data_IF_309652184131
#
_entry.id   IF_309652184131
#
_cell.length_a   1.000
_cell.length_b   1.000
_cell.length_c   1.000
_cell.angle_alpha   90.00
_cell.angle_beta   90.00
_cell.angle_gamma   90.00
#
_symmetry.space_group_name_H-M   'P 1'
#
loop_
_entity.id
_entity.type
_entity.pdbx_description
1 polymer ?
#
# COMPACT_ATOMS: atom_id res chain seq x y z
N UNK A 1 12.79 -17.98 -27.73
CA UNK A 1 13.64 -16.67 -28.10
C UNK A 1 14.71 -16.68 -29.17
N UNK A 2 14.27 -15.39 -30.19
CA UNK A 2 14.86 -15.23 -31.37
C UNK A 2 16.06 -14.17 -30.81
N UNK A 3 17.96 -14.27 -30.72
CA UNK A 3 18.43 -13.16 -30.49
C UNK A 3 18.55 -12.48 -31.75
N UNK A 4 18.26 -11.46 -32.28
CA UNK A 4 19.12 -10.83 -33.71
C UNK A 4 19.27 -9.38 -32.99
N UNK A 5 19.90 -9.40 -33.06
CA UNK A 5 21.25 -7.81 -32.04
C UNK A 5 20.62 -7.02 -33.19
N UNK A 6 19.91 -6.07 -32.95
CA UNK A 6 20.43 -4.19 -33.69
C UNK A 6 20.55 -3.37 -32.64
N UNK A 7 21.77 -3.49 -32.87
CA UNK A 7 22.75 -2.15 -31.85
C UNK A 7 23.57 -2.92 -30.84
N UNK A 8 23.68 -2.39 -30.05
CA UNK A 8 24.47 -3.19 -28.90
C UNK A 8 24.27 -3.61 -27.78
N UNK A 9 22.83 -3.41 -27.88
CA UNK A 9 21.95 -4.36 -26.55
C UNK A 9 21.41 -5.33 -26.91
N UNK A 10 21.53 -6.47 -26.15
CA UNK A 10 20.71 -7.95 -26.57
C UNK A 10 19.32 -7.11 -26.69
N UNK A 11 18.62 -8.12 -27.39
CA UNK A 11 17.11 -7.79 -28.01
C UNK A 11 16.64 -9.01 -27.70
N UNK A 12 15.44 -9.41 -27.68
CA UNK A 12 14.27 -10.49 -27.27
C UNK A 12 12.77 -10.25 -27.71
N UNK A 13 12.17 -10.95 -27.95
CA UNK A 13 10.59 -10.60 -28.69
C UNK A 13 9.64 -11.72 -28.32
N UNK A 14 8.39 -11.56 -28.02
CA UNK A 14 7.60 -12.27 -27.84
C UNK A 14 5.98 -12.03 -28.71
N UNK A 15 4.91 -13.12 -28.72
CA UNK A 15 3.95 -12.56 -29.41
C UNK A 15 3.26 -11.70 -28.42
N UNK A 16 2.13 -11.05 -28.84
CA UNK A 16 0.93 -10.19 -28.53
C UNK A 16 0.48 -11.27 -27.58
N UNK A 17 -0.39 -12.36 -28.03
CA UNK A 17 -0.86 -12.91 -26.88
C UNK A 17 0.16 -13.43 -26.09
N UNK A 18 1.20 -13.72 -26.19
CA UNK A 18 1.90 -14.34 -24.91
C UNK A 18 2.76 -13.05 -24.13
N UNK A 19 2.20 -12.16 -24.04
CA UNK A 19 2.57 -10.73 -23.41
C UNK A 19 1.86 -11.34 -21.48
N UNK A 20 1.16 -11.21 -21.47
CA UNK A 20 0.20 -11.59 -19.78
C UNK A 20 1.43 -12.20 -19.48
N UNK A 21 1.46 -14.04 -20.19
CA UNK A 21 1.72 -14.57 -19.29
C UNK A 21 3.24 -14.52 -19.14
N UNK A 22 3.98 -13.37 -19.92
CA UNK A 22 5.45 -13.53 -19.32
C UNK A 22 5.62 -12.74 -18.57
N UNK A 23 4.40 -11.41 -18.60
CA UNK A 23 4.72 -10.64 -17.46
C UNK A 23 4.25 -10.89 -16.18
N UNK A 24 3.62 -12.07 -15.80
CA UNK A 24 3.51 -12.86 -14.67
C UNK A 24 4.67 -13.82 -14.34
N UNK A 25 5.42 -14.48 -15.62
CA UNK A 25 6.70 -14.73 -14.76
C UNK A 25 7.92 -14.36 -14.46
N UNK A 26 7.99 -12.77 -15.20
CA UNK A 26 8.99 -11.75 -14.80
C UNK A 26 8.56 -11.29 -13.40
N UNK A 27 7.27 -11.06 -13.41
CA UNK A 27 6.77 -10.47 -11.71
C UNK A 27 6.65 -11.60 -10.66
N UNK A 28 6.63 -12.82 -10.75
CA UNK A 28 6.68 -13.97 -10.33
C UNK A 28 8.66 -14.23 -9.39
N UNK A 29 9.45 -13.60 -10.68
CA UNK A 29 10.86 -13.90 -10.02
C UNK A 29 11.41 -12.12 -9.67
N UNK A 30 10.19 -11.49 -9.40
CA UNK A 30 10.46 -9.92 -8.26
C UNK A 30 10.74 -8.92 -9.13
N UNK A 31 10.89 -9.59 -10.25
CA UNK A 31 11.10 -8.10 -11.32
C UNK A 31 9.66 -7.21 -12.01
N UNK A 32 9.98 -5.71 -11.82
CA UNK A 32 9.03 -4.46 -12.25
C UNK A 32 8.78 -4.64 -13.44
N UNK A 33 7.80 -4.65 -13.95
CA UNK A 33 7.31 -4.75 -16.11
C UNK A 33 6.62 -3.65 -15.89
N UNK A 34 7.01 -2.67 -17.25
CA UNK A 34 6.46 -1.67 -17.79
C UNK A 34 5.79 -2.02 -18.99
N UNK A 35 4.68 -2.20 -19.37
CA UNK A 35 3.80 -1.94 -20.32
C UNK A 35 3.91 -0.46 -21.45
N UNK A 36 4.21 -1.16 -22.71
CA UNK A 36 4.63 0.37 -23.71
C UNK A 36 3.79 -0.36 -24.61
N UNK A 37 2.65 0.94 -24.64
CA UNK A 37 1.42 0.29 -25.98
C UNK A 37 2.18 1.67 -27.57
N UNK A 38 1.71 1.35 -28.48
CA UNK A 38 1.38 1.97 -29.86
C UNK A 38 0.20 2.96 -29.11
N UNK A 39 0.09 4.54 -29.48
CA UNK A 39 -0.36 5.16 -29.54
C UNK A 39 -1.45 5.52 -30.94
N UNK A 40 -1.03 5.33 -32.07
CA UNK A 40 -1.48 5.21 -33.45
C UNK A 40 -0.96 4.23 -34.65
N UNK A 41 -1.87 4.18 -34.95
CA UNK A 41 -1.54 3.46 -36.79
C UNK A 41 -0.77 3.82 -37.36
N UNK A 42 -0.11 2.74 -38.04
CA UNK A 42 0.92 2.93 -39.09
C UNK A 42 0.41 4.33 -39.86
N UNK A 43 -0.58 4.14 -40.82
CA UNK A 43 -1.31 5.01 -41.47
C UNK A 43 -1.24 6.39 -41.09
N UNK A 44 -2.03 6.24 -39.73
CA UNK A 44 -1.84 7.95 -38.88
C UNK A 44 -0.61 8.40 -38.73
N UNK A 45 0.35 7.36 -38.36
CA UNK A 45 2.01 8.05 -38.27
C UNK A 45 2.19 8.86 -39.57
N UNK A 46 2.23 7.67 -40.98
CA UNK A 46 2.40 8.44 -42.08
C UNK A 46 1.92 9.76 -42.72
N UNK A 47 0.57 9.70 -42.35
CA UNK A 47 -0.40 11.03 -42.44
C UNK A 47 0.64 12.21 -41.91
N UNK A 48 1.15 11.95 -40.79
CA UNK A 48 1.84 13.04 -40.03
C UNK A 48 3.55 13.30 -40.57
N UNK A 49 3.99 12.60 -41.57
CA UNK A 49 5.00 13.08 -42.39
C UNK A 49 5.68 11.29 -42.94
N UNK A 50 5.96 11.55 -43.95
CA UNK A 50 6.79 9.98 -44.09
C UNK A 50 7.40 8.73 -43.28
N UNK A 51 8.66 10.36 -42.51
CA UNK A 51 9.42 9.69 -41.59
C UNK A 51 8.97 9.22 -40.31
N UNK A 52 7.91 10.07 -39.76
CA UNK A 52 7.66 10.14 -38.97
C UNK A 52 7.54 9.04 -37.92
N UNK A 53 7.68 8.55 -36.82
CA UNK A 53 7.69 7.82 -35.99
C UNK A 53 6.39 7.00 -34.98
N UNK A 54 6.01 6.10 -35.22
CA UNK A 54 4.95 5.57 -34.31
C UNK A 54 5.02 6.08 -32.88
N UNK A 55 4.16 6.59 -32.08
CA UNK A 55 4.43 7.37 -31.06
C UNK A 55 4.17 6.01 -29.91
N UNK A 56 4.64 5.73 -29.13
CA UNK A 56 4.89 4.78 -27.25
C UNK A 56 4.43 5.53 -26.48
N UNK A 57 4.06 5.53 -25.80
CA UNK A 57 3.54 5.64 -24.12
C UNK A 57 3.26 4.32 -23.04
N UNK A 58 4.31 4.56 -21.90
CA UNK A 58 4.43 3.68 -20.83
C UNK A 58 2.33 3.93 -20.36
N UNK A 59 1.91 2.80 -20.32
CA UNK A 59 0.17 2.47 -20.19
C UNK A 59 0.43 2.01 -18.29
N UNK A 60 0.87 1.16 -18.28
CA UNK A 60 0.98 0.11 -16.97
C UNK A 60 2.69 -0.07 -16.53
N UNK A 61 2.34 0.36 -15.33
CA UNK A 61 3.88 -0.55 -14.84
C UNK A 61 3.33 -1.78 -13.39
N UNK A 62 3.59 -3.05 -13.59
CA UNK A 62 3.16 -4.11 -12.80
C UNK A 62 4.36 -3.99 -12.12
N UNK A 63 3.88 -4.23 -10.57
CA UNK A 63 5.17 -4.80 -9.04
C UNK A 63 4.41 -6.20 -8.87
N UNK A 64 5.11 -6.98 -8.40
CA UNK A 64 4.96 -8.18 -7.77
C UNK A 64 3.57 -7.95 -6.81
N UNK A 65 3.48 -6.53 -6.03
CA UNK A 65 2.53 -6.14 -5.26
C UNK A 65 1.44 -5.61 -5.91
N UNK A 66 1.48 -5.44 -6.95
CA UNK A 66 0.17 -4.54 -7.36
C UNK A 66 -0.51 -5.93 -8.50
N UNK A 67 0.22 -7.34 -8.58
CA UNK A 67 -0.03 -8.27 -9.98
C UNK A 67 -1.12 -9.03 -9.83
N UNK A 68 -2.30 -8.02 -10.58
CA UNK A 68 -3.23 -9.16 -11.16
C UNK A 68 -3.63 -9.12 -12.65
N UNK A 69 -4.19 -9.86 -13.46
CA UNK A 69 -4.75 -10.58 -14.41
C UNK A 69 -6.52 -9.42 -14.54
N UNK A 70 -5.95 -7.90 -14.72
CA UNK A 70 -7.45 -7.32 -14.89
C UNK A 70 -8.68 -7.31 -13.26
N UNK A 71 -7.81 -8.17 -12.62
CA UNK A 71 -8.88 -8.54 -11.39
C UNK A 71 -7.92 -8.77 -10.09
N UNK A 72 -8.19 -7.37 -9.71
CA UNK A 72 -7.22 -7.12 -8.22
C UNK A 72 -7.22 -8.65 -7.26
N UNK A 73 -6.33 -9.28 -6.94
CA UNK A 73 -6.48 -10.06 -6.03
C UNK A 73 -7.43 -10.24 -4.50
N UNK A 74 -7.48 -11.54 -4.33
CA UNK A 74 -8.45 -11.81 -3.59
C UNK A 74 -7.92 -10.94 -1.76
N UNK A 75 -7.14 -10.38 -1.87
CA UNK A 75 -6.48 -9.92 -0.86
C UNK A 75 -6.82 -8.02 -0.90
N UNK A 76 -7.63 -7.73 0.05
CA UNK A 76 -8.17 -6.12 0.26
C UNK A 76 -6.73 -5.17 0.15
N UNK A 77 -5.10 -4.99 0.64
CA UNK A 77 -4.98 -4.19 0.93
C UNK A 77 -3.52 -4.79 0.29
N UNK A 78 -2.91 -3.51 -0.48
CA UNK A 78 -2.00 -3.82 -1.70
C UNK A 78 -0.89 -2.78 -1.27
N UNK A 79 -0.82 -1.51 -0.73
CA UNK A 79 0.44 -0.78 -0.58
C UNK A 79 -0.17 -0.17 0.46
N UNK A 80 0.92 0.36 1.76
CA UNK A 80 1.08 0.82 2.29
C UNK A 80 2.00 2.23 2.67
N UNK A 81 1.96 3.61 2.40
CA UNK A 81 2.84 4.22 2.60
C UNK A 81 2.99 4.63 4.03
N UNK A 82 4.12 4.90 5.00
CA UNK A 82 4.52 5.31 6.10
C UNK A 82 5.53 6.44 6.04
N UNK A 83 5.13 7.50 7.31
CA UNK A 83 6.00 8.74 7.12
C UNK A 83 5.92 9.26 8.77
N UNK A 84 7.40 9.04 9.04
CA UNK A 84 7.66 9.23 10.82
C UNK A 84 7.98 10.47 10.65
N UNK A 85 7.97 11.13 11.58
CA UNK A 85 8.37 12.17 12.55
C UNK A 85 8.09 12.07 14.08
N UNK A 86 9.74 12.54 14.12
CA UNK A 86 10.11 12.76 15.91
C UNK A 86 9.57 14.38 16.81
N UNK A 87 8.82 14.08 17.64
CA UNK A 87 8.21 15.24 18.67
C UNK A 87 9.36 15.54 19.74
N UNK A 88 10.77 16.29 19.32
CA UNK A 88 11.43 16.85 20.13
C UNK A 88 10.85 17.18 21.68
N UNK A 89 10.05 17.66 21.43
CA UNK A 89 9.43 18.41 22.64
C UNK A 89 8.59 17.41 23.57
N UNK A 90 8.23 16.29 23.38
CA UNK A 90 7.43 15.36 24.08
C UNK A 90 7.81 13.60 24.12
N UNK A 91 9.44 14.32 25.37
CA UNK A 91 10.06 13.40 25.40
C UNK A 91 10.45 12.09 24.99
N UNK A 92 11.00 12.29 22.94
CA UNK A 92 11.34 11.28 22.09
C UNK A 92 9.91 10.19 21.96
N UNK A 93 8.65 11.00 21.76
CA UNK A 93 7.51 10.39 21.14
C UNK A 93 7.73 10.02 19.92
N UNK A 94 7.53 9.12 19.04
CA UNK A 94 7.50 9.29 17.60
C UNK A 94 6.09 9.44 16.81
N UNK A 95 5.79 10.22 16.04
CA UNK A 95 4.15 9.97 15.39
C UNK A 95 4.58 9.79 13.95
N UNK A 96 3.77 8.36 13.72
CA UNK A 96 3.27 8.01 12.65
C UNK A 96 2.42 8.48 11.40
N UNK A 97 2.21 9.07 10.66
CA UNK A 97 1.39 8.90 9.93
C UNK A 97 1.18 8.12 8.85
N UNK A 98 0.25 7.76 8.34
CA UNK A 98 0.26 6.68 7.28
C UNK A 98 -1.28 6.36 6.26
N UNK A 99 -0.63 5.83 5.05
CA UNK A 99 -2.03 5.71 3.71
C UNK A 99 -1.83 4.40 3.36
N UNK A 100 -3.12 3.52 3.37
CA UNK A 100 -2.92 2.70 2.23
C UNK A 100 -4.18 2.50 1.68
N UNK A 101 -4.04 1.76 0.50
CA UNK A 101 -4.80 1.60 -0.41
C UNK A 101 -5.28 0.02 -0.48
N UNK A 102 -6.81 -0.06 -0.95
CA UNK A 102 -7.48 -1.19 -1.30
C UNK A 102 -7.67 -0.66 -3.43
N UNK A 103 -6.74 -1.36 -3.98
CA UNK A 103 -7.07 -0.96 -5.75
C UNK A 103 -8.38 -1.48 -6.11
N UNK A 104 -8.69 -2.91 -5.20
CA UNK A 104 -9.81 -3.36 -5.96
C UNK A 104 -10.94 -2.86 -5.43
N UNK A 105 -10.81 -2.34 -3.94
CA UNK A 105 -12.35 -1.48 -3.38
C UNK A 105 -12.32 -0.44 -3.84
N UNK A 106 -11.23 0.23 -4.69
CA UNK A 106 -11.09 1.78 -4.99
C UNK A 106 -11.66 2.64 -3.44
N UNK A 107 -10.53 1.84 -2.27
CA UNK A 107 -10.77 2.77 -0.82
C UNK A 107 -9.07 3.08 -0.59
N UNK A 108 -9.30 4.26 -0.56
CA UNK A 108 -7.82 4.99 0.65
C UNK A 108 -8.39 5.50 1.85
N UNK A 109 -6.89 4.88 2.83
CA UNK A 109 -7.98 4.91 4.46
C UNK A 109 -6.27 5.80 4.90
N UNK A 110 -6.59 6.61 5.52
CA UNK A 110 -5.26 7.60 6.05
C UNK A 110 -5.37 7.68 7.69
N UNK A 111 -4.12 7.70 8.22
CA UNK A 111 -4.70 7.83 9.55
C UNK A 111 -3.25 8.49 10.53
N UNK A 112 -2.81 8.18 11.69
CA UNK A 112 -1.66 8.85 12.38
C UNK A 112 -2.02 7.77 13.42
N UNK A 113 -0.79 7.26 14.25
CA UNK A 113 -0.24 6.83 15.61
C UNK A 113 0.93 7.51 16.45
N UNK A 114 0.40 7.23 17.51
CA UNK A 114 1.35 7.81 18.29
C UNK A 114 2.40 6.80 18.86
N UNK A 115 3.53 6.52 18.45
CA UNK A 115 4.42 5.52 19.16
C UNK A 115 5.65 5.80 20.32
N UNK A 116 6.37 5.06 20.85
CA UNK A 116 7.74 4.97 21.30
C UNK A 116 8.56 4.01 21.09
N UNK A 117 9.84 4.06 21.33
CA UNK A 117 11.10 3.31 21.04
C UNK A 117 10.30 1.84 20.61
N UNK A 118 9.23 1.22 20.82
CA UNK A 118 8.92 0.16 21.04
C UNK A 118 8.38 0.01 19.88
N UNK A 119 8.20 0.82 18.99
CA UNK A 119 7.19 0.58 17.71
C UNK A 119 5.82 -0.22 18.00
N UNK A 120 4.99 -0.07 19.10
CA UNK A 120 4.63 -1.65 19.27
C UNK A 120 2.96 -1.11 18.40
N UNK A 121 2.74 0.31 18.22
CA UNK A 121 1.13 0.73 17.35
C UNK A 121 1.46 0.55 15.74
N UNK A 122 2.87 0.63 15.76
CA UNK A 122 3.42 0.28 14.03
C UNK A 122 3.36 -1.07 14.03
N UNK A 123 3.62 -1.77 15.06
CA UNK A 123 3.38 -3.21 14.33
C UNK A 123 1.96 -3.86 14.69
N UNK A 124 0.84 -3.29 15.52
CA UNK A 124 -0.69 -3.35 15.11
C UNK A 124 -0.74 -2.96 14.04
N UNK A 125 -0.58 -1.36 13.84
CA UNK A 125 -1.03 -1.47 11.82
C UNK A 125 -0.52 -2.60 10.87
N UNK A 126 0.66 -2.51 11.20
CA UNK A 126 1.39 -3.77 10.30
C UNK A 126 0.18 -4.82 9.80
N UNK A 127 0.11 -5.61 11.11
CA UNK A 127 -0.41 -6.81 10.86
C UNK A 127 -2.21 -6.60 10.73
N UNK A 128 -2.24 -5.93 11.24
CA UNK A 128 -3.92 -5.44 11.33
C UNK A 128 -4.10 -5.23 9.14
N UNK A 129 -3.26 -4.69 8.68
CA UNK A 129 -3.23 -3.90 7.66
C UNK A 129 -2.39 -5.20 6.67
N UNK A 130 -1.48 -5.87 7.18
CA UNK A 130 -0.95 -7.01 6.21
C UNK A 130 -0.70 -6.29 4.96
N UNK A 131 0.02 -5.19 4.88
CA UNK A 131 0.62 -4.67 3.38
C UNK A 131 1.56 -5.33 2.39
N UNK A 132 1.14 -6.00 1.12
CA UNK A 132 1.88 -6.26 0.05
C UNK A 132 3.13 -5.57 -0.04
N UNK A 133 3.14 -4.56 -0.21
CA UNK A 133 4.25 -3.19 -0.44
C UNK A 133 4.15 -2.29 0.68
N UNK A 134 5.25 -1.79 1.31
CA UNK A 134 5.42 -0.48 2.45
C UNK A 134 6.11 -0.01 1.49
N UNK A 135 5.85 1.95 1.20
CA UNK A 135 6.26 2.53 0.80
C UNK A 135 6.71 3.66 2.07
N UNK A 136 8.06 3.95 2.37
CA UNK A 136 8.90 4.77 3.26
C UNK A 136 9.58 5.84 2.79
N UNK A 137 10.16 6.27 3.47
CA UNK A 137 11.14 7.73 3.55
C UNK A 137 12.50 6.77 4.21
N UNK A 138 13.32 6.16 3.04
CA UNK A 138 15.06 5.79 3.74
C UNK A 138 15.31 6.67 4.50
N UNK A 139 15.66 8.19 4.53
CA UNK A 139 16.31 8.61 5.69
C UNK A 139 15.15 9.47 6.68
N UNK A 140 14.00 9.49 6.66
CA UNK A 140 12.91 9.92 7.25
C UNK A 140 12.44 8.61 8.95
N UNK A 141 12.72 7.64 8.30
CA UNK A 141 11.95 6.81 9.20
C UNK A 141 13.84 6.35 10.14
N UNK A 142 13.54 6.40 11.78
CA UNK A 142 14.37 5.62 12.58
C UNK A 142 14.66 4.12 12.36
N UNK A 143 15.51 4.19 12.87
CA UNK A 143 16.51 2.50 13.44
C UNK A 143 15.45 1.45 13.83
N UNK A 144 14.64 2.31 14.89
CA UNK A 144 13.81 1.26 15.45
C UNK A 144 12.59 0.97 14.61
N UNK A 145 12.06 2.54 13.74
CA UNK A 145 10.79 1.71 12.85
C UNK A 145 11.36 1.00 11.80
N UNK A 146 12.55 0.95 11.40
CA UNK A 146 12.92 0.25 10.28
C UNK A 146 13.45 -1.18 10.83
N UNK A 147 13.29 -1.56 11.76
CA UNK A 147 13.26 -3.05 12.32
C UNK A 147 11.90 -3.32 12.95
N UNK A 148 10.79 -2.56 13.51
CA UNK A 148 9.83 -2.95 13.23
C UNK A 148 9.15 -3.33 11.73
N UNK A 149 9.31 -2.57 10.99
CA UNK A 149 9.19 -2.83 9.71
C UNK A 149 9.40 -4.29 8.84
N UNK A 150 10.71 -4.05 9.25
CA UNK A 150 11.62 -5.88 8.81
C UNK A 150 10.93 -6.82 9.72
N UNK A 151 10.81 -6.84 11.31
CA UNK A 151 10.29 -7.75 11.98
C UNK A 151 8.55 -7.70 11.56
N UNK A 152 7.87 -6.98 11.53
CA UNK A 152 6.21 -7.48 11.43
C UNK A 152 6.17 -8.00 9.97
N UNK A 153 6.76 -7.29 9.19
CA UNK A 153 6.78 -8.01 7.47
C UNK A 153 7.44 -9.39 7.62
N UNK A 154 7.90 -9.88 8.39
CA UNK A 154 8.64 -11.34 7.98
C UNK A 154 7.17 -12.60 8.42
N UNK A 155 5.92 -11.88 8.93
CA UNK A 155 5.34 -12.72 10.05
C UNK A 155 3.89 -13.02 8.78
N UNK A 156 4.11 -13.12 7.81
CA UNK A 156 3.00 -13.07 6.70
C UNK A 156 2.96 -14.25 5.95
N UNK A 157 2.56 -14.83 5.24
CA UNK A 157 3.01 -16.07 3.89
C UNK A 157 3.70 -15.54 2.92
N UNK A 158 4.23 -14.17 2.50
CA UNK A 158 4.72 -13.40 1.61
C UNK A 158 5.88 -12.37 2.30
N UNK A 159 6.70 -11.98 2.57
CA UNK A 159 7.45 -10.73 3.19
C UNK A 159 6.95 -9.56 2.03
N UNK A 160 6.05 -8.35 2.74
CA UNK A 160 5.79 -7.26 1.78
C UNK A 160 7.21 -6.77 0.81
N UNK A 161 7.17 -6.04 -0.37
CA UNK A 161 8.06 -5.42 -0.89
C UNK A 161 8.07 -4.05 -0.07
N UNK A 162 9.65 -3.98 0.38
CA UNK A 162 10.01 -2.60 0.88
C UNK A 162 11.14 -1.56 -0.24
N UNK A 163 9.70 -0.74 -0.20
CA UNK A 163 9.99 0.34 -1.49
C UNK A 163 10.29 1.60 -1.11
N UNK A 164 12.09 1.77 -1.25
CA UNK A 164 11.74 3.46 -0.43
C UNK A 164 11.60 4.57 -1.62
N UNK A 165 11.05 5.81 -0.98
CA UNK A 165 10.65 6.54 -1.56
C UNK A 165 11.94 7.41 -2.39
N UNK A 166 11.58 7.66 -3.93
CA UNK A 166 12.32 8.14 -4.54
C UNK A 166 13.15 9.52 -4.09
N UNK A 167 14.32 10.06 -4.23
CA UNK A 167 14.75 11.41 -3.96
C UNK A 167 13.76 12.05 -4.83
N UNK A 168 13.09 13.01 -4.32
CA UNK A 168 12.42 14.43 -4.83
C UNK A 168 11.03 13.67 -4.54
N UNK A 169 10.95 12.53 -4.60
CA UNK A 169 9.17 11.73 -4.49
C UNK A 169 8.49 12.32 -2.97
N UNK A 170 9.53 12.67 -1.85
CA UNK A 170 9.03 12.68 -0.33
C UNK A 170 8.52 14.19 -0.42
N UNK A 171 7.40 14.14 -0.34
CA UNK A 171 6.50 15.31 0.30
C UNK A 171 7.10 15.18 1.65
N UNK A 172 7.30 16.20 1.87
CA UNK A 172 8.11 17.07 3.03
C UNK A 172 6.93 18.14 3.62
N UNK A 173 6.33 19.38 3.30
CA UNK A 173 5.66 20.00 3.08
C UNK A 173 4.51 19.46 2.93
N UNK A 174 3.50 19.42 3.86
CA UNK A 174 1.93 19.19 3.54
C UNK A 174 1.19 19.94 2.82
N UNK A 175 1.36 21.34 2.47
CA UNK A 175 0.57 22.22 1.26
C UNK A 175 1.02 22.03 0.27
N UNK A 176 2.27 21.39 -0.36
CA UNK A 176 2.70 20.66 -1.26
C UNK A 176 1.66 20.13 -1.92
N UNK A 177 1.32 18.71 -0.95
CA UNK A 177 0.63 17.44 -1.15
C UNK A 177 -0.76 18.33 -1.73
N UNK A 178 -1.65 19.05 -0.62
CA UNK A 178 -2.82 19.64 -1.14
C UNK A 178 -3.07 20.21 -2.15
N UNK A 179 -1.75 20.84 -2.76
CA UNK A 179 -1.49 21.32 -4.27
C UNK A 179 -1.84 20.22 -5.39
N UNK A 180 -0.73 19.61 -4.67
CA UNK A 180 -0.69 18.43 -5.62
C UNK A 180 -1.53 17.51 -6.01
N UNK A 181 -2.55 17.15 -4.71
CA UNK A 181 -4.27 16.54 -4.79
C UNK A 181 -5.21 17.36 -5.46
N UNK A 182 -5.28 18.84 -4.85
CA UNK A 182 -5.88 19.19 -6.02
C UNK A 182 -5.97 19.50 -7.87
N UNK A 183 -4.32 19.64 -8.02
CA UNK A 183 -3.77 19.79 -9.71
C UNK A 183 -4.24 18.73 -9.87
N UNK A 184 -4.50 17.40 -9.66
CA UNK A 184 -4.66 16.48 -10.12
C UNK A 184 -6.03 16.30 -9.94
N UNK A 185 -6.73 16.46 -8.88
CA UNK A 185 -8.21 16.54 -9.22
C UNK A 185 -8.85 14.96 -8.80
N UNK A 186 -7.54 14.31 -7.17
CA UNK A 186 -7.68 13.36 -6.73
C UNK A 186 -8.98 13.43 -5.76
N UNK A 187 -9.67 12.30 -5.45
CA UNK A 187 -10.52 12.03 -4.53
C UNK A 187 -11.56 13.11 -4.75
N UNK A 188 -12.21 13.73 -5.84
CA UNK A 188 -13.38 14.82 -6.26
C UNK A 188 -14.49 14.21 -6.79
N UNK A 189 -14.48 12.69 -6.65
CA UNK A 189 -15.95 11.71 -6.97
C UNK A 189 -16.21 11.36 -5.74
N UNK A 190 -15.36 11.77 -4.60
CA UNK A 190 -16.06 11.24 -3.09
C UNK A 190 -16.98 11.78 -2.33
N UNK A 191 -17.66 11.37 -1.74
CA UNK A 191 -18.79 11.72 -1.38
C UNK A 191 -18.65 12.97 -0.28
N UNK A 192 -17.57 13.18 0.37
CA UNK A 192 -17.32 14.02 1.38
C UNK A 192 -15.76 14.47 0.73
N UNK A 193 -15.66 16.22 1.11
CA UNK A 193 -14.04 16.12 0.76
C UNK A 193 -13.47 15.85 1.50
N UNK A 194 -12.07 14.81 0.88
CA UNK A 194 -11.20 15.02 1.61
C UNK A 194 -10.67 15.65 2.21
N UNK A 195 -10.62 16.29 2.62
CA UNK A 195 -10.58 17.36 3.61
C UNK A 195 -10.88 17.09 5.18
N UNK A 196 -11.78 16.74 4.80
CA UNK A 196 -12.56 16.76 6.52
C UNK A 196 -12.22 14.86 6.62
N UNK A 197 -11.90 14.26 6.01
CA UNK A 197 -11.49 12.98 6.38
C UNK A 197 -10.08 13.03 7.89
N UNK A 198 -9.47 14.51 7.32
CA UNK A 198 -8.82 14.60 8.96
C UNK A 198 -8.97 14.58 10.21
N UNK A 199 -10.19 15.75 9.88
CA UNK A 199 -10.58 16.14 11.38
C UNK A 199 -10.50 15.51 12.59
N UNK A 200 -10.62 13.87 12.73
CA UNK A 200 -10.43 13.12 13.46
C UNK A 200 -8.88 12.65 13.47
N UNK A 201 -7.96 12.95 12.84
CA UNK A 201 -6.79 12.40 12.83
C UNK A 201 -5.60 13.48 13.57
N UNK A 202 -5.05 12.95 14.84
CA UNK A 202 -4.20 13.61 15.63
C UNK A 202 -3.00 14.57 15.15
N UNK A 203 -2.58 13.80 14.17
CA UNK A 203 -1.45 14.33 13.60
C UNK A 203 -1.61 14.89 12.09
N UNK A 204 -2.67 15.50 11.49
CA UNK A 204 -3.27 15.81 10.29
C UNK A 204 -2.08 15.97 9.22
N UNK A 205 -1.02 16.51 9.64
CA UNK A 205 0.15 17.05 8.60
C UNK A 205 1.13 15.61 8.05
N UNK A 206 1.03 14.62 9.11
CA UNK A 206 2.36 13.80 8.96
C UNK A 206 1.52 12.67 7.90
N UNK A 207 -0.01 12.28 8.16
CA UNK A 207 -0.91 11.54 7.27
C UNK A 207 -1.05 12.05 6.21
N UNK A 208 -0.80 13.21 5.98
CA UNK A 208 -1.09 13.86 4.98
C UNK A 208 -0.23 13.74 3.91
N UNK A 209 1.21 13.89 4.34
CA UNK A 209 2.86 13.40 3.70
C UNK A 209 2.63 12.25 3.55
N UNK A 210 2.23 11.19 4.10
CA UNK A 210 2.08 9.56 3.67
C UNK A 210 1.28 8.88 2.49
N UNK A 211 -0.29 10.03 2.80
CA UNK A 211 -1.14 9.60 1.54
C UNK A 211 -0.53 10.67 0.35
N UNK A 212 0.29 11.79 0.61
CA UNK A 212 1.24 12.51 -0.86
C UNK A 212 1.73 11.14 -1.52
N UNK A 213 2.60 10.55 -0.59
CA UNK A 213 3.75 9.42 -0.68
C UNK A 213 3.25 8.45 -1.46
N UNK A 214 2.12 7.47 -0.97
CA UNK A 214 1.17 6.86 -1.47
C UNK A 214 0.63 7.36 -3.10
N UNK A 215 0.33 8.04 -3.11
CA UNK A 215 -0.43 9.11 -4.20
C UNK A 215 0.33 9.27 -5.69
N UNK A 216 1.79 9.67 -5.39
CA UNK A 216 2.57 10.02 -5.70
C UNK A 216 3.15 8.54 -6.71
N UNK A 217 3.23 7.68 -5.55
CA UNK A 217 3.60 5.88 -5.94
C UNK A 217 2.53 5.22 -6.76
N UNK A 218 1.82 5.33 -6.94
CA UNK A 218 0.29 5.19 -7.68
C UNK A 218 0.37 5.90 -8.91
N UNK A 219 0.37 7.22 -8.90
CA UNK A 219 0.58 8.00 -10.57
C UNK A 219 2.28 6.86 -11.20
N UNK A 220 3.01 7.24 -10.30
CA UNK A 220 4.45 6.62 -11.32
C UNK A 220 3.99 4.83 -11.52
N UNK A 221 2.93 4.17 -11.10
CA UNK A 221 2.31 2.55 -11.31
C UNK A 221 1.10 2.88 -12.23
N UNK A 222 0.94 4.42 -12.67
CA UNK A 222 -0.04 5.03 -13.87
C UNK A 222 -1.40 4.13 -13.12
N UNK A 223 -1.80 3.72 -11.77
CA UNK A 223 -2.89 3.53 -11.21
C UNK A 223 -3.61 4.70 -10.54
N UNK A 224 -3.49 5.93 -11.24
CA UNK A 224 -3.88 7.28 -10.67
C UNK A 224 -5.69 7.15 -10.99
N UNK A 225 -6.03 6.95 -11.32
CA UNK A 225 -7.80 6.50 -11.55
C UNK A 225 -8.33 5.58 -10.30
N UNK A 226 -7.12 4.85 -9.19
CA UNK A 226 -7.73 4.53 -8.20
C UNK A 226 -8.02 5.57 -7.32
N UNK A 227 -6.90 6.79 -7.37
CA UNK A 227 -7.26 7.97 -6.41
C UNK A 227 -8.61 8.92 -7.02
N UNK A 228 -8.46 9.24 -8.22
CA UNK A 228 -9.59 9.62 -9.09
C UNK A 228 -11.04 8.99 -8.63
N UNK A 229 -11.38 8.02 -8.77
CA UNK A 229 -12.78 7.14 -8.34
C UNK A 229 -13.04 6.48 -6.78
N UNK A 230 -11.66 6.84 -6.19
CA UNK A 230 -11.80 5.93 -4.91
C UNK A 230 -12.30 7.69 -4.02
N UNK A 231 -12.92 6.40 -2.84
CA UNK A 231 -13.26 7.32 -1.73
C UNK A 231 -12.28 6.94 -1.05
N UNK A 232 -12.19 8.57 0.47
CA UNK A 232 -11.01 8.70 1.14
C UNK A 232 -11.49 8.26 2.70
N UNK A 233 -10.82 7.59 3.40
CA UNK A 233 -11.62 7.04 4.78
C UNK A 233 -10.57 6.95 5.98
N UNK A 234 -11.05 7.95 6.95
CA UNK A 234 -9.85 7.73 8.12
C UNK A 234 -9.87 6.49 8.82
N UNK A 235 -8.60 6.41 9.50
CA UNK A 235 -8.54 4.64 9.80
C UNK A 235 -7.44 5.19 11.40
N UNK A 236 -8.35 4.45 12.03
CA UNK A 236 -7.70 4.78 14.05
C UNK A 236 -7.37 3.03 14.05
N UNK A 237 -6.19 2.93 14.29
CA UNK A 237 -5.81 1.12 14.83
C UNK A 237 -6.51 0.69 15.99
N UNK A 238 -6.85 1.54 16.70
CA UNK A 238 -7.85 1.28 18.30
C UNK A 238 -8.83 1.45 18.37
N UNK A 239 -9.61 1.98 17.49
CA UNK A 239 -11.06 2.56 17.51
C UNK A 239 -11.94 1.59 18.18
N UNK A 240 -12.55 1.98 19.42
CA UNK A 240 -13.42 0.92 19.85
C UNK A 240 -13.14 -0.76 20.14
N UNK A 241 -12.38 -0.55 19.95
CA UNK A 241 -11.61 -2.37 20.23
C UNK A 241 -10.59 -2.60 21.44
N UNK A 242 -10.70 -3.59 21.52
CA UNK A 242 -9.32 -4.24 22.50
C UNK A 242 -7.63 -4.27 22.13
N UNK A 243 -7.08 -2.75 22.80
CA UNK A 243 -5.68 -2.81 22.20
C UNK A 243 -4.95 -3.80 22.37
N UNK A 244 -4.13 -4.72 21.43
CA UNK A 244 -3.00 -5.10 21.01
C UNK A 244 -2.17 -4.53 20.46
N UNK A 245 -0.90 -5.01 20.65
CA UNK A 245 -0.14 -4.73 20.00
C UNK A 245 0.54 -5.77 19.07
N UNK A 246 1.53 -5.51 18.17
CA UNK A 246 2.05 -6.38 16.98
C UNK A 246 2.26 -7.58 17.36
N UNK A 247 3.28 -7.63 18.31
CA UNK A 247 3.53 -8.89 19.46
C UNK A 247 2.74 -9.79 19.52
N UNK A 248 1.36 -9.22 20.40
CA UNK A 248 0.71 -9.86 21.31
C UNK A 248 -0.34 -10.70 19.83
N UNK A 249 -0.65 -9.77 18.99
CA UNK A 249 -1.16 -10.60 17.69
C UNK A 249 -0.44 -11.51 16.96
N UNK A 250 1.28 -11.62 17.16
CA UNK A 250 1.48 -12.62 16.23
C UNK A 250 1.67 -13.84 17.28
N UNK A 251 2.14 -13.63 19.20
CA UNK A 251 1.79 -14.60 20.16
C UNK A 251 0.43 -15.56 19.85
N UNK A 252 -0.48 -14.94 19.53
CA UNK A 252 -2.08 -14.92 19.51
C UNK A 252 -2.34 -15.80 18.36
N UNK A 253 -1.41 -15.78 17.24
CA UNK A 253 -1.90 -16.26 16.16
C UNK A 253 -2.91 -15.88 15.12
N UNK A 254 -3.19 -14.50 15.72
CA UNK A 254 -4.43 -13.89 14.91
C UNK A 254 -4.77 -13.79 13.76
N UNK A 255 -3.96 -13.81 12.75
CA UNK A 255 -3.87 -13.43 11.45
C UNK A 255 -3.32 -14.30 10.69
N UNK A 256 -2.18 -15.23 10.99
CA UNK A 256 -1.51 -16.18 10.40
C UNK A 256 -1.28 -17.27 11.89
N UNK A 257 -0.80 -18.24 11.08
CA UNK A 257 -0.04 -19.48 12.00
C UNK A 257 1.29 -19.25 11.85
N UNK A 258 2.09 -20.10 13.03
CA UNK A 258 3.35 -20.12 12.73
C UNK A 258 3.74 -21.27 12.00
N UNK A 259 3.00 -22.27 12.08
CA UNK A 259 3.28 -23.97 11.44
C UNK A 259 3.66 -23.97 10.22
N UNK A 260 3.13 -22.92 9.32
CA UNK A 260 2.65 -23.03 7.45
C UNK A 260 2.41 -21.36 7.08
N UNK A 261 2.47 -20.62 7.96
CA UNK A 261 2.40 -19.31 7.58
C UNK A 261 1.12 -19.30 6.59
N UNK A 262 -0.03 -19.95 6.76
CA UNK A 262 -1.02 -20.10 5.99
C UNK A 262 -2.49 -18.79 6.99
N UNK A 263 -2.98 -18.58 6.38
CA UNK A 263 -4.34 -17.55 7.32
C UNK A 263 -4.64 -18.38 8.32
N UNK A 264 -4.54 -18.00 9.45
CA UNK A 264 -5.19 -19.23 10.45
C UNK A 264 -6.59 -19.20 10.53
N UNK A 265 -6.62 -20.50 10.37
CA UNK A 265 -8.60 -20.75 9.98
C UNK A 265 -9.57 -20.21 11.28
N UNK A 266 -8.61 -19.74 11.97
CA UNK A 266 -9.44 -19.40 13.10
C UNK A 266 -10.59 -18.03 12.91
N UNK A 267 -10.30 -17.01 12.53
CA UNK A 267 -10.89 -15.92 12.54
C UNK A 267 -11.47 -15.28 11.04
N UNK A 268 -12.76 -15.03 10.85
CA UNK A 268 -13.29 -14.32 9.73
C UNK A 268 -13.22 -12.49 10.81
N UNK A 269 -12.79 -11.82 11.04
CA UNK A 269 -12.78 -10.66 11.86
C UNK A 269 -13.55 -9.91 10.84
N UNK A 270 -14.75 -9.67 11.56
CA UNK A 270 -15.70 -8.73 11.35
C UNK A 270 -15.12 -7.45 12.87
N UNK A 271 -14.52 -6.79 13.01
CA UNK A 271 -14.84 -5.44 13.83
C UNK A 271 -15.91 -4.65 13.34
N UNK A 272 -16.75 -5.05 14.00
CA UNK A 272 -18.36 -4.21 13.90
C UNK A 272 -17.98 -3.55 16.09
N UNK A 273 -18.63 -2.32 15.52
CA UNK A 273 -18.51 -1.26 17.01
C UNK A 273 -19.64 -2.27 17.94
N UNK A 274 -20.36 -3.43 18.19
CA UNK A 274 -20.97 -3.26 19.15
C UNK A 274 -21.35 -4.98 19.87
N UNK A 275 -20.16 -6.49 19.78
CA UNK A 275 -20.63 -7.44 19.62
C UNK A 275 -19.71 -8.02 20.88
N UNK A 276 -19.95 -8.73 21.62
CA UNK A 276 -19.70 -9.90 22.34
C UNK A 276 -18.46 -10.58 21.45
N UNK A 277 -17.26 -10.85 20.90
CA UNK A 277 -16.49 -11.92 20.50
C UNK A 277 -16.49 -13.23 21.11
N UNK A 278 -17.43 -14.11 20.87
CA UNK A 278 -17.65 -15.51 20.89
C UNK A 278 -17.00 -16.47 19.82
N UNK A 279 -15.65 -16.42 20.24
CA UNK A 279 -14.56 -17.39 19.43
C UNK A 279 -14.81 -18.54 19.73
N UNK A 280 -15.77 -19.79 18.43
CA UNK A 280 -15.57 -20.83 18.66
C UNK A 280 -14.30 -21.53 17.99
N UNK A 281 -13.77 -22.09 18.96
CA UNK A 281 -12.88 -23.15 18.00
C UNK A 281 -13.04 -24.25 17.87
N UNK A 282 -12.40 -25.27 16.63
CA UNK A 282 -13.12 -26.45 16.65
C UNK A 282 -12.10 -27.33 17.82
N UNK A 283 -11.65 -26.83 18.22
CA UNK A 283 -11.08 -27.69 19.61
C UNK A 283 -11.52 -26.90 21.27
N UNK A 284 -12.34 -27.04 21.39
CA UNK A 284 -13.30 -27.00 22.43
C UNK A 284 -13.23 -25.76 23.28
N UNK A 285 -11.52 -25.21 22.87
CA UNK A 285 -11.38 -23.80 24.26
C UNK A 285 -11.95 -22.38 24.21
N UNK A 286 -12.94 -22.05 24.68
CA UNK A 286 -13.30 -20.71 24.77
C UNK A 286 -12.34 -19.32 25.66
N UNK A 287 -12.00 -18.57 24.97
CA UNK A 287 -11.18 -17.11 25.53
C UNK A 287 -12.38 -16.59 25.67
N UNK A 288 -12.49 -15.83 26.47
CA UNK A 288 -13.30 -14.55 27.02
C UNK A 288 -12.82 -13.33 27.02
N UNK A 289 -13.28 -12.43 26.50
CA UNK A 289 -13.02 -10.88 26.81
C UNK A 289 -14.13 -10.11 26.94
N UNK A 290 -14.28 -9.83 27.96
CA UNK A 290 -14.90 -8.39 28.48
C UNK A 290 -14.38 -7.30 28.05
N UNK A 291 -15.08 -6.43 27.50
CA UNK A 291 -14.73 -5.02 27.58
C UNK A 291 -16.24 -4.28 28.21
N UNK A 292 -15.73 -3.73 29.86
CA UNK A 292 -16.61 -3.02 30.37
C UNK A 292 -16.51 -1.57 29.32
N UNK A 293 -17.44 -1.17 28.70
CA UNK A 293 -17.86 -0.01 28.50
C UNK A 293 -18.52 0.68 29.64
N UNK A 294 -17.75 1.90 30.58
CA UNK A 294 -18.65 3.20 30.54
C UNK A 294 -18.15 3.92 29.81
#
# INVERSE_FOLDING_TARGET
MTLSGVGKCRQVGISESGIDEAVQKLLARGYNVGRMEQLETSEQAKSRGSTSVIRRKLVHVFTPSTTSEGNIGPDAVHLLAVKETCNELENGSTTFGFAFVDCAALKVWVGSISDDASCAALGALLMQVSPKEVIYDARGLSKDAQKALKKYSLTGPAAPLMSPVQPGADFVDPAEVKNFLDLKGYFKGSCNRWDHTFDGVTSHDVALCALGSLANHLERLMLDEVLRNGDILSYEVYRGCLKMDGQTLVNLEIFNNNADGSPSCKYNIFVKSSFVLILRGNCGNYIFFYSNCE
#
